data_IF_928027650331
#
_entry.id   IF_928027650331
#
_cell.length_a   1.000
_cell.length_b   1.000
_cell.length_c   1.000
_cell.angle_alpha   90.00
_cell.angle_beta   90.00
_cell.angle_gamma   90.00
#
_symmetry.space_group_name_H-M   'P 1'
#
loop_
_entity.id
_entity.type
_entity.pdbx_description
1 polymer ?
#
# COMPACT_ATOMS: atom_id res chain seq x y z
N UNK A 1 4.94 -21.21 -33.49
CA UNK A 1 5.34 -19.75 -32.44
C UNK A 1 4.45 -18.50 -32.95
N UNK A 2 3.91 -17.88 -32.10
CA UNK A 2 3.34 -16.31 -32.38
C UNK A 2 4.12 -15.09 -31.85
N UNK A 3 4.65 -14.72 -32.69
CA UNK A 3 5.73 -13.45 -32.43
C UNK A 3 4.67 -12.37 -31.28
N UNK A 4 5.26 -12.07 -31.16
CA UNK A 4 4.84 -10.30 -30.43
C UNK A 4 5.71 -9.12 -30.40
N UNK A 5 5.84 -7.88 -30.70
CA UNK A 5 6.57 -6.91 -31.12
C UNK A 5 6.10 -5.84 -30.24
N UNK A 6 7.22 -5.54 -29.48
CA UNK A 6 6.98 -4.32 -27.99
C UNK A 6 8.18 -3.41 -28.14
N UNK A 7 7.81 -2.43 -28.23
CA UNK A 7 8.31 -1.13 -28.28
C UNK A 7 8.66 -0.39 -26.41
N UNK A 8 9.70 -0.23 -26.13
CA UNK A 8 10.01 0.12 -25.27
C UNK A 8 11.24 1.45 -24.99
N UNK A 9 10.94 2.11 -23.96
CA UNK A 9 11.85 3.60 -23.73
C UNK A 9 13.15 3.39 -23.77
N UNK A 10 13.92 3.89 -24.13
CA UNK A 10 15.33 4.08 -24.16
C UNK A 10 16.22 3.77 -22.77
N UNK A 11 15.22 3.95 -21.71
CA UNK A 11 15.84 4.24 -20.28
C UNK A 11 15.41 2.26 -19.95
N UNK A 12 14.76 2.07 -20.13
CA UNK A 12 14.20 0.56 -19.79
C UNK A 12 14.80 -0.67 -20.51
N UNK A 13 15.13 -0.13 -22.16
CA UNK A 13 16.36 -0.82 -22.32
C UNK A 13 17.40 -0.82 -22.02
N UNK A 14 17.86 -0.18 -22.08
CA UNK A 14 19.21 -0.02 -21.07
C UNK A 14 19.36 -0.79 -19.86
N UNK A 15 18.29 -0.69 -19.12
CA UNK A 15 17.94 -1.53 -18.24
C UNK A 15 17.90 -3.38 -18.41
N UNK A 16 17.35 -3.06 -18.97
CA UNK A 16 16.78 -4.66 -19.18
C UNK A 16 18.15 -5.50 -20.21
N UNK A 17 19.17 -4.39 -21.15
CA UNK A 17 20.10 -5.01 -21.68
C UNK A 17 21.39 -5.25 -20.12
N UNK A 18 21.36 -4.44 -19.43
CA UNK A 18 22.50 -4.59 -18.08
C UNK A 18 22.19 -6.23 -17.49
N UNK A 19 20.75 -5.75 -17.24
CA UNK A 19 20.47 -6.97 -16.53
C UNK A 19 20.47 -8.44 -17.24
N UNK A 20 20.63 -8.35 -18.15
CA UNK A 20 20.64 -9.77 -19.49
C UNK A 20 22.08 -9.85 -19.24
N UNK A 21 22.85 -9.13 -19.34
CA UNK A 21 24.49 -9.40 -19.57
C UNK A 21 24.98 -9.74 -18.23
N UNK A 22 24.16 -9.21 -16.96
CA UNK A 22 24.71 -9.33 -15.44
C UNK A 22 24.20 -11.09 -15.56
N UNK A 23 23.29 -11.32 -15.84
CA UNK A 23 22.96 -12.76 -15.46
C UNK A 23 23.14 -14.02 -16.69
N UNK A 24 23.95 -13.51 -17.42
CA UNK A 24 24.16 -14.10 -18.55
C UNK A 24 22.53 -14.87 -19.64
N UNK A 25 21.92 -13.95 -19.75
CA UNK A 25 20.50 -14.29 -20.58
C UNK A 25 20.40 -13.76 -21.62
N UNK A 26 19.63 -13.97 -22.77
CA UNK A 26 19.05 -13.39 -23.94
C UNK A 26 18.13 -12.15 -23.08
N UNK A 27 18.01 -11.29 -23.94
CA UNK A 27 16.90 -10.30 -23.77
C UNK A 27 16.04 -10.72 -23.91
N UNK A 28 15.53 -11.60 -24.92
CA UNK A 28 14.59 -12.52 -25.30
C UNK A 28 14.15 -13.05 -24.43
N UNK A 29 14.76 -13.93 -23.61
CA UNK A 29 14.69 -14.85 -22.28
C UNK A 29 14.26 -13.79 -21.30
N UNK A 30 14.67 -12.83 -21.22
CA UNK A 30 14.26 -11.90 -19.94
C UNK A 30 13.16 -10.97 -20.29
N UNK A 31 12.47 -10.80 -21.22
CA UNK A 31 11.51 -10.23 -21.49
C UNK A 31 10.26 -11.68 -21.23
N UNK A 32 10.48 -12.64 -21.79
CA UNK A 32 9.78 -13.76 -21.83
C UNK A 32 9.12 -13.88 -20.76
N UNK A 33 10.80 -14.02 -19.34
CA UNK A 33 10.18 -13.73 -18.03
C UNK A 33 9.42 -13.09 -17.65
N UNK A 34 9.59 -11.72 -17.49
CA UNK A 34 8.85 -10.51 -17.31
C UNK A 34 7.59 -10.74 -17.21
N UNK A 35 7.18 -11.23 -18.90
CA UNK A 35 5.56 -11.36 -19.23
C UNK A 35 5.20 -12.26 -18.41
N UNK A 36 5.90 -13.73 -18.57
CA UNK A 36 5.07 -14.82 -17.41
C UNK A 36 5.07 -14.39 -16.52
N UNK A 37 5.72 -13.81 -15.76
CA UNK A 37 5.63 -13.41 -14.12
C UNK A 37 4.85 -12.44 -14.18
N UNK A 38 4.03 -11.17 -14.97
CA UNK A 38 3.03 -10.45 -15.10
C UNK A 38 1.86 -11.45 -15.51
N UNK A 39 1.72 -11.84 -16.46
CA UNK A 39 0.54 -13.03 -16.15
C UNK A 39 -0.20 -14.07 -15.41
N UNK A 40 1.05 -14.76 -14.78
CA UNK A 40 1.09 -15.31 -13.54
C UNK A 40 0.57 -14.56 -12.57
N UNK A 41 0.92 -13.29 -12.00
CA UNK A 41 0.80 -12.69 -11.14
C UNK A 41 -1.07 -11.88 -11.33
N UNK A 42 -0.62 -11.34 -12.13
CA UNK A 42 -2.25 -11.17 -12.66
C UNK A 42 -3.53 -12.24 -12.48
N UNK A 43 -2.70 -13.54 -12.90
CA UNK A 43 -4.11 -14.63 -12.59
C UNK A 43 -4.44 -14.65 -10.87
N UNK A 44 -3.00 -14.40 -10.45
CA UNK A 44 -3.15 -15.02 -8.63
C UNK A 44 -3.93 -13.46 -8.23
N UNK A 45 -3.97 -12.41 -8.86
CA UNK A 45 -4.81 -11.52 -8.46
C UNK A 45 -6.12 -11.79 -8.70
N UNK A 46 -6.84 -12.04 -9.90
CA UNK A 46 -7.95 -12.13 -10.08
C UNK A 46 -8.45 -13.59 -9.53
N UNK A 47 -7.63 -14.68 -9.23
CA UNK A 47 -8.23 -15.22 -8.49
C UNK A 47 -8.34 -15.04 -6.62
N UNK A 48 -7.58 -14.28 -6.05
CA UNK A 48 -7.72 -14.22 -4.69
C UNK A 48 -8.76 -12.83 -4.49
N UNK A 49 -9.11 -12.20 -5.84
CA UNK A 49 -10.46 -11.45 -5.98
C UNK A 49 -11.51 -12.16 -5.40
N UNK A 50 -11.79 -13.50 -6.40
CA UNK A 50 -12.92 -14.23 -6.76
C UNK A 50 -12.91 -15.03 -5.61
N UNK A 51 -12.05 -15.25 -4.65
CA UNK A 51 -12.34 -15.85 -3.11
C UNK A 51 -12.67 -15.37 -2.11
N UNK A 52 -12.60 -13.63 -1.99
CA UNK A 52 -12.73 -12.54 -1.03
C UNK A 52 -13.97 -13.02 -0.18
N UNK A 53 -13.59 -13.20 0.78
CA UNK A 53 -14.80 -13.38 1.88
C UNK A 53 -16.17 -12.34 2.41
N UNK A 54 -15.33 -10.95 2.47
CA UNK A 54 -15.48 -9.43 3.11
C UNK A 54 -14.77 -8.37 2.70
N UNK A 55 -15.37 -7.18 2.40
CA UNK A 55 -14.40 -5.63 2.53
C UNK A 55 -14.28 -5.47 3.73
N UNK A 56 -12.71 -4.76 3.24
CA UNK A 56 -12.68 -3.42 4.26
C UNK A 56 -11.81 -2.43 3.89
N UNK A 57 -11.83 -1.45 4.75
CA UNK A 57 -11.06 -0.30 4.53
C UNK A 57 -10.02 -0.32 5.44
N UNK A 58 -8.55 0.15 5.38
CA UNK A 58 -7.12 0.29 6.11
C UNK A 58 -7.05 2.00 6.36
N UNK A 59 -7.71 2.51 7.70
CA UNK A 59 -7.59 3.79 7.76
C UNK A 59 -6.11 4.08 8.97
N UNK A 60 -5.05 4.92 8.39
CA UNK A 60 -3.82 4.97 9.11
C UNK A 60 -3.06 4.24 8.74
N UNK A 61 -3.24 3.60 7.51
CA UNK A 61 -2.62 1.99 7.02
C UNK A 61 -1.02 2.03 6.94
N UNK A 62 -0.34 3.22 7.31
CA UNK A 62 1.15 2.90 7.31
C UNK A 62 1.79 2.57 6.46
N UNK A 63 2.45 1.31 6.69
CA UNK A 63 3.18 1.01 5.33
C UNK A 63 2.19 -1.20 4.88
N UNK A 64 0.97 -0.92 5.79
CA UNK A 64 0.21 -2.21 4.96
C UNK A 64 0.26 -3.37 5.78
N UNK A 65 0.46 -3.10 7.72
CA UNK A 65 0.79 -4.06 7.95
C UNK A 65 -0.90 -4.94 8.39
N UNK A 66 -1.81 -4.31 8.80
CA UNK A 66 -3.45 -4.32 8.56
C UNK A 66 -4.02 -4.82 7.06
N UNK A 67 -3.26 -4.45 6.31
CA UNK A 67 -4.10 -4.98 5.10
C UNK A 67 -3.52 -6.32 4.68
N UNK A 68 -2.17 -6.91 4.82
CA UNK A 68 -1.40 -8.22 4.83
C UNK A 68 -2.53 -9.02 5.83
N UNK A 69 -2.56 -8.62 7.13
CA UNK A 69 -3.48 -9.19 7.79
C UNK A 69 -4.81 -9.79 7.65
N UNK A 70 -5.48 -8.91 7.33
CA UNK A 70 -6.97 -8.76 6.93
C UNK A 70 -6.90 -9.64 5.24
N UNK A 71 -6.13 -9.28 4.43
CA UNK A 71 -5.96 -9.74 3.58
C UNK A 71 -5.75 -11.47 3.28
N UNK A 72 -4.50 -11.80 4.35
CA UNK A 72 -4.58 -13.59 4.47
C UNK A 72 -6.19 -13.86 5.08
N UNK A 73 -6.46 -13.47 5.96
CA UNK A 73 -7.88 -13.66 6.41
C UNK A 73 -8.87 -13.76 5.55
N UNK A 74 -8.79 -13.31 4.37
CA UNK A 74 -9.72 -13.45 2.92
C UNK A 74 -10.37 -11.79 2.71
N UNK A 75 -9.73 -10.79 3.31
CA UNK A 75 -10.64 -10.14 3.02
C UNK A 75 -10.39 -8.89 1.71
N UNK A 76 -10.97 -8.40 1.08
CA UNK A 76 -10.72 -7.38 -0.10
C UNK A 76 -10.44 -5.79 0.51
N UNK A 77 -8.97 -5.05 0.32
CA UNK A 77 -9.15 -3.99 0.74
C UNK A 77 -9.79 -3.23 -0.77
N UNK A 78 -10.99 -2.27 -0.36
CA UNK A 78 -11.40 -1.19 -1.12
C UNK A 78 -11.34 -0.19 -1.03
N UNK A 79 -10.43 0.26 0.12
CA UNK A 79 -10.08 1.73 0.11
C UNK A 79 -8.95 1.62 1.07
N UNK A 80 -7.90 2.41 1.08
CA UNK A 80 -6.87 3.01 2.11
C UNK A 80 -6.22 4.38 1.95
N UNK A 81 -6.09 4.69 3.60
CA UNK A 81 -5.81 5.96 3.79
C UNK A 81 -4.48 6.10 4.74
N UNK A 82 -3.38 7.04 4.07
CA UNK A 82 -2.55 7.36 5.33
C UNK A 82 -1.66 8.64 4.58
N UNK A 83 -1.23 9.52 5.27
CA UNK A 83 -1.13 11.05 5.38
C UNK A 83 0.42 11.01 5.13
N UNK A 84 1.44 9.90 5.77
CA UNK A 84 2.97 10.17 5.82
C UNK A 84 3.79 9.63 4.38
N UNK A 85 3.82 10.56 3.80
CA UNK A 85 4.51 10.11 2.35
C UNK A 85 5.47 8.79 2.18
N UNK A 86 6.22 8.96 3.30
CA UNK A 86 7.37 7.69 3.19
C UNK A 86 6.49 6.49 3.53
N UNK A 87 5.22 6.58 4.31
CA UNK A 87 4.42 5.21 4.62
C UNK A 87 4.10 5.04 3.35
N UNK A 88 3.78 6.18 2.79
CA UNK A 88 2.91 6.15 1.26
C UNK A 88 3.57 5.57 0.13
N UNK A 89 4.75 5.75 0.19
CA UNK A 89 5.96 5.16 -0.74
C UNK A 89 5.61 3.62 -0.69
N UNK A 90 6.20 3.46 0.73
CA UNK A 90 6.41 2.24 1.26
C UNK A 90 5.13 1.04 0.83
N UNK A 91 3.70 1.52 0.99
CA UNK A 91 2.83 1.37 0.77
C UNK A 91 2.36 0.68 -0.81
N UNK A 92 2.59 1.58 -1.75
CA UNK A 92 2.99 1.56 -2.86
C UNK A 92 3.86 0.49 -3.87
N UNK A 93 5.08 0.20 -3.16
CA UNK A 93 5.92 -0.58 -3.38
C UNK A 93 5.54 -1.84 -3.24
N UNK A 94 4.70 -2.14 -1.88
CA UNK A 94 4.07 -3.39 -1.54
C UNK A 94 3.00 -3.36 -2.08
N UNK A 95 2.09 -2.92 -2.65
CA UNK A 95 0.78 -3.19 -2.77
C UNK A 95 0.33 -2.58 -4.38
N UNK A 96 0.96 -1.93 -4.69
CA UNK A 96 0.76 -1.08 -6.56
C UNK A 96 -0.49 -0.52 -6.18
N UNK A 97 -0.73 0.05 -5.08
CA UNK A 97 -2.14 0.70 -5.09
C UNK A 97 -1.67 2.15 -4.30
N UNK A 98 -1.65 3.31 -4.66
CA UNK A 98 -1.45 4.26 -3.32
C UNK A 98 -2.95 4.73 -2.21
N UNK A 99 -2.35 5.05 -1.39
CA UNK A 99 -3.34 5.45 -0.47
C UNK A 99 -3.89 6.72 -0.34
N UNK A 100 -5.09 7.32 -0.22
CA UNK A 100 -4.95 8.48 0.30
C UNK A 100 -4.22 8.96 1.35
N UNK A 101 -4.62 10.62 1.13
CA UNK A 101 -3.82 11.37 2.59
C UNK A 101 -3.97 11.84 3.15
N UNK A 102 -4.58 13.00 3.57
CA UNK A 102 -4.91 13.46 5.12
C UNK A 102 -6.83 12.76 5.25
N UNK A 103 -7.05 12.04 5.96
CA UNK A 103 -8.49 11.07 6.42
C UNK A 103 -9.30 13.20 6.69
N UNK A 104 -8.71 13.76 7.27
CA UNK A 104 -9.40 14.76 7.28
C UNK A 104 -9.94 15.66 5.87
N UNK A 105 -9.64 15.79 4.83
CA UNK A 105 -9.82 16.09 3.83
C UNK A 105 -10.55 15.18 2.80
N UNK A 106 -10.89 13.82 2.92
CA UNK A 106 -11.41 13.04 2.25
C UNK A 106 -13.10 12.99 2.82
N UNK A 107 -14.18 12.92 1.88
CA UNK A 107 -15.60 12.97 1.94
C UNK A 107 -15.79 12.05 2.00
N UNK A 108 -16.33 11.59 3.13
CA UNK A 108 -17.09 10.15 3.72
C UNK A 108 -18.07 9.23 2.51
N UNK A 109 -18.47 10.21 1.60
CA UNK A 109 -19.45 9.61 0.49
C UNK A 109 -18.44 9.19 -0.18
N UNK A 110 -16.95 9.09 -0.73
CA UNK A 110 -16.36 8.62 -1.50
C UNK A 110 -15.75 7.63 -0.96
N UNK A 111 -15.76 7.26 0.06
CA UNK A 111 -15.31 5.80 0.56
C UNK A 111 -16.15 4.53 0.19
N UNK A 112 -15.69 3.91 -0.39
CA UNK A 112 -16.67 2.63 -0.79
C UNK A 112 -17.51 2.28 0.38
N UNK A 113 -18.37 1.21 -0.11
CA UNK A 113 -19.15 0.51 0.75
C UNK A 113 -18.57 -0.60 1.46
N UNK A 114 -17.70 -1.04 2.68
CA UNK A 114 -16.99 -2.21 3.18
C UNK A 114 -18.14 -2.93 4.48
N UNK A 115 -17.57 -3.93 4.66
CA UNK A 115 -18.10 -4.83 5.71
C UNK A 115 -16.97 -4.29 7.52
N UNK A 116 -16.29 -4.53 7.03
CA UNK A 116 -15.40 -4.13 8.37
C UNK A 116 -14.36 -2.38 7.74
N UNK A 117 -14.39 -1.57 9.08
CA UNK A 117 -13.37 -0.49 8.96
C UNK A 117 -12.44 -1.11 10.05
N UNK A 118 -11.13 -1.29 9.62
CA UNK A 118 -9.68 -1.30 10.25
C UNK A 118 -9.02 -0.09 10.51
N UNK A 119 -8.61 0.48 11.31
CA UNK A 119 -7.85 2.03 11.98
C UNK A 119 -6.71 1.52 12.65
N UNK A 120 -5.65 2.02 12.65
CA UNK A 120 -4.40 1.80 13.31
C UNK A 120 -3.95 3.58 13.80
N UNK A 121 -5.01 4.48 14.76
CA UNK A 121 -4.85 5.31 14.32
C UNK A 121 -3.28 5.70 15.59
N UNK A 122 -2.91 6.96 15.61
CA UNK A 122 -1.52 7.29 16.62
C UNK A 122 -1.65 7.20 17.68
N UNK A 123 -1.88 6.50 18.77
CA UNK A 123 -2.36 6.34 19.70
C UNK A 123 -1.06 7.40 21.07
N UNK A 124 0.11 7.59 20.72
CA UNK A 124 0.38 8.60 21.24
C UNK A 124 0.32 9.60 22.49
N UNK A 125 -0.68 11.13 22.00
CA UNK A 125 -1.26 11.69 22.65
C UNK A 125 -1.77 10.97 23.69
N UNK A 126 -2.45 9.62 23.61
CA UNK A 126 -3.67 8.82 24.41
C UNK A 126 -2.88 7.92 25.54
N UNK A 127 -1.24 7.67 24.77
CA UNK A 127 -0.98 6.09 25.89
C UNK A 127 -0.62 6.82 27.38
N UNK A 128 0.01 6.51 28.25
CA UNK A 128 0.79 6.58 29.33
C UNK A 128 1.97 7.29 28.90
N UNK A 129 3.02 6.34 28.32
CA UNK A 129 4.42 6.88 27.66
C UNK A 129 4.30 7.93 27.07
N UNK A 130 3.23 8.13 26.06
CA UNK A 130 3.32 9.80 25.09
C UNK A 130 2.90 10.32 25.99
N UNK A 131 1.88 10.96 26.58
CA UNK A 131 1.23 11.29 27.60
C UNK A 131 2.59 12.11 28.90
N UNK A 132 3.27 11.21 29.48
CA UNK A 132 4.38 11.06 30.55
C UNK A 132 5.62 11.99 29.35
N UNK A 133 6.02 12.02 28.32
CA UNK A 133 7.09 12.54 27.65
C UNK A 133 6.47 13.63 26.77
N UNK A 134 5.45 13.97 26.87
CA UNK A 134 4.88 15.55 26.44
C UNK A 134 4.50 16.39 27.51
N UNK A 135 4.30 15.90 28.73
CA UNK A 135 4.18 16.50 29.65
C UNK A 135 5.32 17.17 29.89
N UNK A 136 6.27 16.04 30.17
CA UNK A 136 7.83 16.61 30.23
C UNK A 136 8.72 17.55 29.29
N UNK A 137 7.83 18.02 28.28
CA UNK A 137 8.62 18.63 27.07
C UNK A 137 7.19 19.93 27.07
N UNK A 138 6.00 20.02 28.37
CA UNK A 138 5.48 21.08 28.26
C UNK A 138 4.33 21.22 26.62
N UNK A 139 4.08 19.90 26.36
CA UNK A 139 3.15 19.79 24.77
C UNK A 139 1.77 19.61 25.13
N UNK A 140 0.75 19.70 24.57
CA UNK A 140 -0.97 19.41 24.47
C UNK A 140 -0.68 17.60 24.47
N UNK A 141 -1.58 16.87 25.00
CA UNK A 141 -1.74 15.71 25.01
C UNK A 141 -2.98 15.46 24.83
N UNK A 142 -3.69 14.26 24.76
CA UNK A 142 -5.11 13.73 24.36
C UNK A 142 -5.61 14.47 23.04
N UNK A 143 -6.81 14.60 23.09
CA UNK A 143 -7.42 15.59 22.13
C UNK A 143 -6.90 17.34 21.85
N UNK A 144 -6.40 17.55 23.31
CA UNK A 144 -5.94 18.74 22.83
C UNK A 144 -4.31 19.30 22.01
N UNK A 145 -3.70 17.88 21.75
CA UNK A 145 -3.00 17.39 20.75
C UNK A 145 -3.35 17.68 19.36
N UNK A 146 -2.90 19.09 18.61
CA UNK A 146 -3.23 19.62 17.56
C UNK A 146 -2.39 18.82 16.24
N UNK A 147 -1.62 18.03 16.16
CA UNK A 147 -1.05 16.95 15.97
C UNK A 147 -1.28 15.77 15.57
N UNK A 148 -1.95 15.02 16.35
CA UNK A 148 -2.36 13.78 16.51
C UNK A 148 -3.59 13.39 17.23
N UNK A 149 -4.06 14.22 18.15
CA UNK A 149 -4.97 14.17 19.12
C UNK A 149 -6.32 14.68 18.01
N UNK A 150 -6.19 14.97 16.89
CA UNK A 150 -7.84 15.63 16.28
C UNK A 150 -7.90 14.92 15.00
N UNK A 151 -7.43 14.12 14.63
CA UNK A 151 -7.62 13.00 13.46
C UNK A 151 -8.59 11.91 13.61
N UNK A 152 -9.51 12.42 14.02
CA UNK A 152 -10.84 12.18 14.23
C UNK A 152 -12.39 12.66 14.09
#
# INVERSE_FOLDING_TARGET
MKQVHIRVEDELYEKLNTYSLQNDQSMQDCVREAVAYYVTDMRRKQKDISNKRFSFIDLFAGIGGMRIAFGRAGGNCVYSNEWNKYSQQTYFANFGEQPDGDITKVNEKDIPDHDILVAGFPCQPFSIAGVSKKNSMGRETGFADKTQGTLF
#
